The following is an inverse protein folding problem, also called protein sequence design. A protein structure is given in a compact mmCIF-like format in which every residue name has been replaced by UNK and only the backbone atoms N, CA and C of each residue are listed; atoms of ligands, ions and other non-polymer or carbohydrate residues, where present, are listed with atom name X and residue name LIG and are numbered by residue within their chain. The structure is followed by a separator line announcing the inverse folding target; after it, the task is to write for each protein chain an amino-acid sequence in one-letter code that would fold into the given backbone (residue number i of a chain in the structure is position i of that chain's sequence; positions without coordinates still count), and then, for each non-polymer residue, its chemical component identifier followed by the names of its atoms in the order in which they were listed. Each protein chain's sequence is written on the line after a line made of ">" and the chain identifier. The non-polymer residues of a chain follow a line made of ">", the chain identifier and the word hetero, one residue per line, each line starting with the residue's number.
data_IF_597285503705
#
_entry.id   IF_597285503705
#
_cell.length_a   1.000
_cell.length_b   1.000
_cell.length_c   1.000
_cell.angle_alpha   90.00
_cell.angle_beta   90.00
_cell.angle_gamma   90.00
#
_symmetry.space_group_name_H-M   'P 1'
#
loop_
_entity.id
_entity.type
_entity.pdbx_description
1 polymer ?
#
# COMPACT_ATOMS: atom_id res chain seq x y z
N UNK A 1 9.42 -15.30 1.85
CA UNK A 1 10.23 -15.18 0.82
C UNK A 1 9.99 -13.50 0.12
N UNK A 2 10.68 -13.08 -1.07
CA UNK A 2 9.80 -12.21 -1.79
C UNK A 2 9.69 -12.38 -3.00
N UNK A 3 8.97 -11.50 -3.75
CA UNK A 3 8.61 -11.10 -5.40
C UNK A 3 8.96 -9.80 -5.63
N UNK A 4 9.84 -10.14 -6.37
CA UNK A 4 10.64 -9.19 -7.47
C UNK A 4 9.76 -8.21 -8.42
N UNK A 5 9.42 -7.10 -8.22
CA UNK A 5 8.64 -6.65 -8.78
C UNK A 5 8.92 -5.59 -10.23
N UNK A 6 8.29 -5.49 -11.49
CA UNK A 6 8.77 -4.49 -12.15
C UNK A 6 7.79 -3.49 -12.36
N UNK A 7 8.81 -2.19 -12.20
CA UNK A 7 8.12 -1.25 -11.62
C UNK A 7 7.27 -0.26 -12.93
N UNK A 8 6.09 0.27 -12.70
CA UNK A 8 5.12 0.78 -14.12
C UNK A 8 6.32 2.13 -14.29
N UNK A 9 6.86 2.41 -13.76
CA UNK A 9 7.53 3.78 -14.20
C UNK A 9 8.89 3.30 -14.57
N UNK A 10 8.87 3.81 -15.54
CA UNK A 10 10.19 2.97 -16.78
C UNK A 10 11.69 3.49 -16.27
N UNK A 11 11.51 4.71 -15.69
CA UNK A 11 13.28 5.23 -14.77
C UNK A 11 13.08 4.63 -13.67
N UNK A 12 12.48 3.64 -13.12
CA UNK A 12 12.00 2.98 -11.84
C UNK A 12 12.93 1.31 -12.06
N UNK A 13 12.47 1.23 -13.17
CA UNK A 13 12.99 -0.31 -13.76
C UNK A 13 14.23 -1.12 -13.12
N UNK A 14 15.31 -0.38 -12.89
CA UNK A 14 16.53 -0.86 -12.62
C UNK A 14 16.14 -1.11 -11.09
N UNK A 15 15.68 -0.75 -10.58
CA UNK A 15 15.46 -0.91 -8.98
C UNK A 15 15.27 -2.19 -8.51
N UNK A 16 14.36 -3.06 -9.38
CA UNK A 16 14.50 -4.66 -8.98
C UNK A 16 15.74 -5.42 -8.95
N UNK A 17 16.70 -5.13 -9.83
CA UNK A 17 17.91 -5.85 -9.84
C UNK A 17 18.85 -5.59 -8.80
N UNK A 18 18.54 -4.11 -7.90
CA UNK A 18 19.35 -4.05 -6.69
C UNK A 18 18.86 -4.88 -5.31
N UNK A 19 17.19 -4.83 -5.61
CA UNK A 19 16.10 -5.62 -4.67
C UNK A 19 16.57 -6.79 -4.51
N UNK A 20 17.31 -7.60 -5.89
CA UNK A 20 16.65 -8.48 -6.00
C UNK A 20 18.68 -8.94 -5.19
N UNK A 21 19.73 -8.63 -5.73
CA UNK A 21 21.08 -8.28 -5.04
C UNK A 21 20.80 -8.59 -3.23
N UNK A 22 20.35 -7.49 -2.96
CA UNK A 22 20.39 -7.03 -1.22
C UNK A 22 19.79 -8.10 -0.91
N UNK A 23 18.48 -8.86 -1.05
CA UNK A 23 17.26 -10.00 -0.87
C UNK A 23 18.48 -11.20 -0.87
N UNK A 24 19.30 -11.39 -2.11
CA UNK A 24 19.99 -12.91 -1.72
C UNK A 24 21.34 -12.49 -0.69
N UNK A 25 22.00 -11.29 -0.89
CA UNK A 25 22.79 -11.31 -0.06
C UNK A 25 22.81 -11.35 1.91
N UNK A 26 21.41 -11.35 2.28
CA UNK A 26 20.40 -11.28 3.00
C UNK A 26 20.00 -12.74 3.17
N UNK A 27 20.10 -13.55 2.40
CA UNK A 27 19.39 -15.01 2.35
C UNK A 27 18.08 -15.21 2.23
N UNK A 28 16.91 -14.24 2.31
CA UNK A 28 15.89 -14.15 1.73
C UNK A 28 15.35 -14.29 0.60
N UNK A 29 14.80 -15.78 0.38
CA UNK A 29 14.29 -16.23 -0.82
C UNK A 29 13.73 -15.71 -1.99
N UNK A 30 13.97 -15.75 -2.89
CA UNK A 30 13.15 -15.09 -4.20
C UNK A 30 12.17 -16.16 -4.48
N UNK A 31 11.11 -15.91 -4.47
CA UNK A 31 9.72 -16.80 -4.87
C UNK A 31 9.82 -16.21 -6.61
N UNK A 32 10.07 -15.12 -6.68
CA UNK A 32 9.57 -14.81 -8.54
C UNK A 32 9.92 -14.07 -8.42
N UNK A 33 9.38 -13.37 -9.88
CA UNK A 33 9.45 -11.50 -10.44
C UNK A 33 8.34 -11.56 -11.46
N UNK A 34 7.93 -10.60 -11.34
CA UNK A 34 6.74 -9.98 -12.12
C UNK A 34 7.12 -9.44 -13.35
N UNK A 35 7.21 -10.39 -14.40
CA UNK A 35 8.01 -9.79 -16.02
C UNK A 35 6.86 -9.01 -16.64
N UNK A 36 7.59 -8.17 -17.90
CA UNK A 36 6.74 -7.40 -19.00
C UNK A 36 5.60 -8.70 -19.92
N UNK A 37 4.62 -8.09 -20.22
CA UNK A 37 4.19 -6.79 -20.40
C UNK A 37 3.30 -6.29 -18.37
N UNK A 38 3.82 -7.08 -17.52
CA UNK A 38 3.00 -7.23 -16.52
C UNK A 38 3.90 -6.02 -15.06
N UNK A 39 3.44 -4.96 -14.93
CA UNK A 39 4.14 -4.30 -13.77
C UNK A 39 2.91 -4.15 -12.42
N UNK A 40 3.91 -4.13 -11.63
CA UNK A 40 3.15 -4.38 -9.98
C UNK A 40 4.63 -3.76 -9.19
N UNK A 41 4.06 -2.33 -8.34
CA UNK A 41 4.09 -1.58 -7.22
C UNK A 41 4.27 -1.83 -6.06
N UNK A 42 5.03 -1.88 -5.00
CA UNK A 42 4.57 -2.49 -3.27
C UNK A 42 3.68 -1.53 -3.10
N UNK A 43 4.11 -0.08 -3.38
CA UNK A 43 3.22 0.69 -3.06
C UNK A 43 1.34 0.55 -3.21
N UNK A 44 1.02 -0.28 -4.18
CA UNK A 44 0.13 -1.05 -4.15
C UNK A 44 -0.29 -2.47 -3.91
N UNK A 45 0.07 -2.92 -2.60
CA UNK A 45 0.10 -3.99 -2.17
C UNK A 45 -0.41 -4.09 -0.72
N UNK A 46 -1.31 -4.28 -0.53
CA UNK A 46 -2.04 -4.23 1.03
C UNK A 46 -2.65 -5.30 1.36
N UNK A 47 -1.98 -6.07 2.31
CA UNK A 47 -2.10 -7.10 2.91
C UNK A 47 -3.52 -6.89 4.32
N UNK A 48 -4.47 -7.81 3.85
CA UNK A 48 -5.86 -7.45 5.16
C UNK A 48 -5.97 -8.47 6.22
N UNK A 49 -5.09 -9.39 5.73
CA UNK A 49 -5.13 -10.50 6.79
C UNK A 49 -3.90 -11.88 6.17
N UNK A 50 -3.31 -12.69 6.97
CA UNK A 50 -2.71 -13.67 6.11
C UNK A 50 -2.30 -14.41 5.05
N UNK A 51 -3.87 -14.28 4.49
CA UNK A 51 -4.47 -15.20 3.47
C UNK A 51 -5.17 -14.59 2.73
N UNK A 52 -5.18 -12.97 2.66
CA UNK A 52 -5.97 -11.63 1.94
C UNK A 52 -5.27 -10.66 1.58
N UNK A 53 -5.01 -10.65 0.61
CA UNK A 53 -4.03 -9.28 0.09
C UNK A 53 -5.13 -8.32 -1.10
N UNK A 54 -5.10 -7.24 -0.92
CA UNK A 54 -6.20 -5.91 -1.74
C UNK A 54 -4.31 -5.42 -2.68
N UNK A 55 -4.94 -5.35 -4.59
CA UNK A 55 -3.74 -4.61 -4.65
C UNK A 55 -4.04 -4.07 -6.20
N UNK A 56 -4.05 -2.58 -5.62
CA UNK A 56 -4.55 -1.44 -6.76
C UNK A 56 -3.98 -1.74 -7.94
N UNK A 57 -5.16 -1.34 -8.65
CA UNK A 57 -4.62 -1.52 -10.36
C UNK A 57 -4.80 0.21 -10.84
N UNK A 58 -4.04 0.43 -11.41
CA UNK A 58 -3.71 1.94 -11.74
C UNK A 58 -2.45 1.84 -12.71
N UNK A 59 -2.11 2.72 -12.90
CA UNK A 59 -1.10 3.50 -14.09
C UNK A 59 0.63 2.71 -13.77
N UNK A 60 0.56 2.34 -11.84
CA UNK A 60 1.62 1.76 -11.98
C UNK A 60 1.62 0.37 -11.63
N UNK A 61 0.26 -0.06 -11.42
CA UNK A 61 0.67 -1.62 -11.25
C UNK A 61 -1.27 -2.32 -12.64
N UNK A 62 -0.52 -2.95 -13.02
CA UNK A 62 -1.84 -3.46 -14.51
C UNK A 62 -2.34 -4.77 -14.29
N UNK A 63 -3.19 -4.88 -14.76
CA UNK A 63 -4.12 -6.54 -14.68
C UNK A 63 -3.14 -7.65 -15.16
N UNK A 64 -1.85 -7.75 -15.81
CA UNK A 64 -1.07 -8.58 -15.61
C UNK A 64 -0.29 -9.18 -14.92
N UNK A 65 -0.02 -8.02 -14.17
CA UNK A 65 1.08 -7.99 -13.11
C UNK A 65 0.31 -8.38 -11.73
N UNK A 66 -0.61 -8.00 -11.59
CA UNK A 66 -1.47 -8.23 -10.28
C UNK A 66 -1.87 -9.93 -11.12
N UNK A 67 -1.99 -10.37 -11.94
CA UNK A 67 -2.26 -12.27 -12.61
C UNK A 67 -1.07 -12.81 -12.21
N UNK A 68 0.45 -12.19 -12.52
CA UNK A 68 1.27 -12.84 -12.51
C UNK A 68 1.46 -12.99 -10.82
N UNK A 69 1.39 -11.82 -9.86
CA UNK A 69 1.23 -11.70 -9.00
C UNK A 69 0.71 -12.74 -8.28
N UNK A 70 -0.55 -13.18 -8.27
CA UNK A 70 -1.72 -14.05 -7.93
C UNK A 70 -0.68 -15.22 -8.06
N UNK A 71 -0.50 -15.92 -9.65
CA UNK A 71 -0.18 -17.08 -9.81
C UNK A 71 1.52 -17.16 -9.10
N UNK A 72 2.88 -16.26 -8.78
CA UNK A 72 3.13 -16.76 -7.56
C UNK A 72 3.14 -16.40 -6.01
N UNK A 73 1.68 -16.10 -5.69
CA UNK A 73 1.81 -16.56 -4.34
C UNK A 73 1.08 -17.86 -4.15
N UNK A 74 0.25 -18.49 -5.68
CA UNK A 74 -0.05 -19.55 -5.47
C UNK A 74 -1.14 -19.97 -4.06
N UNK A 75 -1.22 -20.99 -3.11
CA UNK A 75 -1.92 -21.56 -2.17
C UNK A 75 -1.46 -20.67 -1.19
N UNK A 76 -0.58 -19.39 -1.03
CA UNK A 76 -0.27 -18.73 0.15
C UNK A 76 -1.17 -17.67 0.61
N UNK A 77 -2.20 -17.50 -0.53
CA UNK A 77 -3.04 -16.86 0.00
C UNK A 77 -4.71 -17.60 -0.32
N UNK A 78 -5.89 -16.83 0.01
CA UNK A 78 -7.25 -17.40 -0.51
C UNK A 78 -7.78 -16.55 -1.39
N UNK A 79 -7.09 -14.96 -1.24
CA UNK A 79 -8.12 -14.16 -2.04
C UNK A 79 -7.05 -12.80 -2.59
N UNK A 80 -7.15 -12.70 -3.60
CA UNK A 80 -6.71 -11.44 -3.87
C UNK A 80 -7.66 -10.38 -4.50
N UNK A 81 -7.94 -8.92 -4.45
CA UNK A 81 -8.64 -8.51 -4.41
C UNK A 81 -8.08 -7.31 -4.96
N UNK A 82 -8.79 -7.29 -6.52
CA UNK A 82 -8.25 -6.09 -7.40
C UNK A 82 -8.95 -4.87 -7.01
N UNK A 83 -8.12 -3.68 -6.73
CA UNK A 83 -9.08 -2.35 -6.05
C UNK A 83 -8.37 -1.40 -7.30
N UNK A 84 -9.86 -1.13 -8.42
CA UNK A 84 -9.44 -0.35 -9.01
C UNK A 84 -9.14 1.36 -8.78
N UNK A 85 -7.92 1.74 -9.24
CA UNK A 85 -7.49 3.11 -8.62
C UNK A 85 -7.96 4.13 -9.63
N UNK A 86 -8.40 5.57 -9.18
CA UNK A 86 -8.82 6.54 -10.19
C UNK A 86 -8.08 7.37 -10.91
N UNK A 87 -8.05 7.93 -11.91
CA UNK A 87 -7.34 8.69 -13.16
C UNK A 87 -6.43 9.76 -12.17
N UNK A 88 -7.51 10.54 -10.91
CA UNK A 88 -6.63 11.51 -9.98
C UNK A 88 -6.50 12.69 -11.42
N UNK A 89 -4.90 13.30 -10.48
CA UNK A 89 -3.98 14.07 -11.32
C UNK A 89 -3.04 13.67 -12.95
N UNK A 90 -3.33 12.18 -13.01
CA UNK A 90 -3.03 11.71 -14.32
C UNK A 90 -1.87 10.63 -14.06
N UNK A 91 -1.08 10.19 -14.94
CA UNK A 91 -0.16 8.88 -14.97
C UNK A 91 1.44 9.66 -14.31
N UNK A 92 1.31 10.70 -14.86
CA UNK A 92 2.51 11.62 -13.79
C UNK A 92 2.43 11.35 -12.25
N UNK A 93 1.58 11.06 -12.03
CA UNK A 93 1.08 10.64 -10.26
C UNK A 93 1.86 9.53 -9.71
N UNK A 94 1.71 10.07 -8.17
CA UNK A 94 2.50 8.55 -7.64
C UNK A 94 0.60 8.19 -6.95
N UNK A 95 -0.26 7.73 -7.22
CA UNK A 95 -1.29 7.21 -7.18
C UNK A 95 -0.99 5.75 -6.76
N UNK A 96 -0.89 5.51 -5.58
CA UNK A 96 -0.56 3.49 -5.21
C UNK A 96 -2.21 3.45 -3.92
N UNK A 97 -2.29 2.65 -4.10
CA UNK A 97 -3.43 2.03 -2.78
C UNK A 97 -2.78 2.15 -1.68
N UNK A 98 -2.03 2.43 -1.15
CA UNK A 98 -1.21 2.88 -0.03
C UNK A 98 -1.34 4.27 0.16
N UNK A 99 -1.48 4.90 -0.96
CA UNK A 99 -1.95 6.36 -0.87
C UNK A 99 -3.12 6.97 -0.10
N UNK A 100 -4.15 5.75 -0.33
CA UNK A 100 -5.33 5.86 -0.18
C UNK A 100 -5.90 5.09 1.37
N UNK A 101 -5.07 4.19 1.69
CA UNK A 101 -5.12 3.31 2.41
C UNK A 101 -3.75 2.56 3.47
N UNK A 102 -4.08 3.13 4.84
CA UNK A 102 -2.53 2.94 5.55
C UNK A 102 -3.13 1.74 6.72
N UNK A 103 -2.57 -0.29 6.56
CA UNK A 103 -3.53 -0.56 7.70
C UNK A 103 -2.42 -0.59 9.00
N UNK A 104 -3.92 0.04 10.31
CA UNK A 104 -2.80 0.35 11.40
C UNK A 104 -2.61 -0.60 12.50
N UNK A 105 -3.93 -1.61 12.54
CA UNK A 105 -3.98 -2.76 13.29
C UNK A 105 -4.54 -3.99 12.50
N UNK A 106 -4.87 -4.99 12.95
CA UNK A 106 -6.39 -6.05 11.91
C UNK A 106 -7.30 -5.27 12.01
N UNK A 107 -8.05 -4.74 13.22
CA UNK A 107 -9.34 -4.39 13.05
C UNK A 107 -9.17 -2.17 12.73
N UNK A 108 -8.20 -1.94 12.54
CA UNK A 108 -7.90 -0.62 12.31
C UNK A 108 -7.23 -0.02 11.40
N UNK A 109 -7.76 0.53 10.52
CA UNK A 109 -7.12 1.08 8.80
C UNK A 109 -7.05 2.76 9.00
N UNK A 110 -6.17 3.18 8.72
CA UNK A 110 -6.53 5.28 8.30
C UNK A 110 -6.72 5.26 6.87
N UNK A 111 -7.93 6.09 6.25
CA UNK A 111 -8.09 5.64 5.11
C UNK A 111 -8.54 7.39 4.26
N UNK A 112 -7.95 7.38 3.37
CA UNK A 112 -9.15 8.67 2.46
C UNK A 112 -10.12 7.92 1.48
N UNK A 113 -11.04 8.32 1.86
CA UNK A 113 -12.38 7.35 1.32
C UNK A 113 -12.31 8.07 -0.01
N UNK A 114 -12.47 9.26 -0.10
CA UNK A 114 -12.88 9.74 -1.56
C UNK A 114 -12.25 9.46 -2.73
N UNK A 115 -10.85 8.40 -2.44
CA UNK A 115 -10.48 8.27 -3.45
C UNK A 115 -10.73 6.72 -3.80
N UNK A 116 -11.27 6.15 -2.78
CA UNK A 116 -11.38 4.42 -2.78
C UNK A 116 -12.62 4.36 -3.24
N UNK A 117 -12.91 3.13 -4.01
CA UNK A 117 -13.89 2.46 -4.62
C UNK A 117 -14.71 2.26 -3.51
N UNK A 118 -16.08 2.72 -3.69
CA UNK A 118 -17.09 1.91 -2.83
C UNK A 118 -17.15 0.42 -2.51
N UNK A 119 -17.10 -0.58 -3.63
CA UNK A 119 -17.15 -2.11 -3.24
C UNK A 119 -15.77 -2.16 -2.30
N UNK A 120 -14.35 -1.71 -2.40
CA UNK A 120 -13.64 -1.59 -1.36
C UNK A 120 -13.34 -1.30 0.36
N UNK A 121 -13.97 -0.50 -0.06
CA UNK A 121 -14.45 0.70 0.65
C UNK A 121 -15.53 -0.34 1.93
N UNK A 122 -16.45 -0.82 1.55
CA UNK A 122 -17.57 -1.67 2.11
C UNK A 122 -17.24 -3.14 2.32
N UNK A 123 -16.03 -3.43 1.49
CA UNK A 123 -15.29 -5.13 2.04
C UNK A 123 -14.61 -4.49 3.52
N UNK A 124 -14.08 -3.87 3.73
CA UNK A 124 -13.23 -3.56 4.41
C UNK A 124 -14.49 -3.24 6.14
N UNK A 125 -15.93 -2.60 5.96
CA UNK A 125 -16.34 -2.41 6.73
C UNK A 125 -17.39 -3.37 7.02
N UNK A 126 -17.78 -4.48 6.12
CA UNK A 126 -18.19 -5.86 6.00
C UNK A 126 -17.33 -6.56 7.28
N UNK A 127 -15.86 -6.41 6.85
CA UNK A 127 -15.09 -7.06 7.82
C UNK A 127 -14.94 -6.77 9.28
N UNK A 128 -15.62 -5.80 9.26
CA UNK A 128 -15.46 -4.89 10.70
C UNK A 128 -14.36 -4.05 10.70
N UNK A 129 -13.43 -3.86 9.98
CA UNK A 129 -12.29 -3.33 10.44
C UNK A 129 -12.96 -1.41 10.12
N UNK A 130 -12.51 -0.76 11.66
CA UNK A 130 -12.74 0.66 11.81
C UNK A 130 -11.80 1.39 10.83
N UNK A 131 -12.61 2.37 10.57
CA UNK A 131 -11.96 3.59 9.79
C UNK A 131 -11.63 5.40 9.89
N UNK A 132 -10.18 5.27 10.31
CA UNK A 132 -9.99 6.78 10.55
C UNK A 132 -9.72 7.49 9.05
N UNK A 133 -10.81 8.47 8.83
CA UNK A 133 -10.60 8.87 7.84
C UNK A 133 -9.56 9.89 7.89
N UNK A 134 -8.75 10.47 6.73
CA UNK A 134 -7.77 11.87 6.56
C UNK A 134 -8.59 12.42 5.94
N UNK A 135 -8.19 14.03 6.42
CA UNK A 135 -9.17 15.10 6.18
C UNK A 135 -8.34 15.81 4.93
N UNK A 136 -9.04 16.08 3.86
CA UNK A 136 -8.88 16.99 2.45
C UNK A 136 -7.68 17.37 2.84
N UNK A 137 -7.60 18.78 3.70
CA UNK A 137 -6.54 19.53 3.69
C UNK A 137 -4.93 18.66 4.00
N UNK A 138 -4.79 17.71 4.47
CA UNK A 138 -3.63 16.73 5.11
C UNK A 138 -3.72 16.19 4.02
N UNK A 139 -4.42 15.51 2.68
CA UNK A 139 -4.41 14.35 2.12
C UNK A 139 -2.98 14.63 0.99
N UNK A 140 -2.74 15.70 0.69
CA UNK A 140 -1.53 16.59 -0.20
C UNK A 140 -0.10 16.13 0.56
N UNK A 141 -0.66 16.53 1.96
CA UNK A 141 0.82 16.24 2.88
C UNK A 141 0.90 14.75 2.98
N UNK A 142 0.30 14.28 2.56
CA UNK A 142 0.67 12.55 2.82
C UNK A 142 0.30 12.23 4.12
N UNK A 143 -0.86 12.79 4.45
CA UNK A 143 -1.51 12.51 6.14
C UNK A 143 -2.14 11.03 5.77
N UNK A 144 -2.13 10.32 4.83
CA UNK A 144 -2.86 8.80 4.84
C UNK A 144 -1.59 7.73 4.23
N UNK A 145 -0.28 8.26 4.60
CA UNK A 145 0.86 7.64 4.37
C UNK A 145 1.62 7.47 5.75
N UNK A 146 1.37 6.16 6.10
CA UNK A 146 1.24 6.14 7.55
C UNK A 146 2.00 4.50 7.75
N UNK A 147 3.24 4.64 8.01
CA UNK A 147 3.52 3.11 8.72
C UNK A 147 3.16 2.99 9.30
N UNK A 148 2.58 1.54 9.88
CA UNK A 148 2.72 0.63 11.25
C UNK A 148 3.82 -0.19 11.36
N UNK A 149 4.65 -0.26 12.43
CA UNK A 149 5.34 -0.87 12.79
C UNK A 149 5.71 -2.05 13.76
N UNK A 150 4.53 -1.70 14.78
CA UNK A 150 3.31 -2.67 14.95
C UNK A 150 1.85 -2.45 15.31
N UNK A 151 1.51 -3.47 15.79
CA UNK A 151 -0.52 -2.97 16.02
C UNK A 151 -0.66 -1.92 16.95
N UNK A 152 -1.09 -1.13 16.07
CA UNK A 152 -1.23 0.80 17.05
C UNK A 152 -0.01 1.33 17.34
N UNK A 153 1.38 0.84 16.70
CA UNK A 153 2.07 2.18 17.03
C UNK A 153 3.00 2.18 15.27
N UNK A 154 2.56 3.54 15.18
CA UNK A 154 3.11 4.13 14.11
C UNK A 154 4.09 5.52 13.80
N UNK A 155 4.79 5.27 12.38
CA UNK A 155 5.53 6.59 11.87
C UNK A 155 4.78 7.17 11.27
N UNK A 156 4.88 9.03 11.32
CA UNK A 156 3.93 9.49 9.73
C UNK A 156 5.08 10.76 9.43
N UNK A 157 4.22 11.17 8.40
CA UNK A 157 5.35 12.53 8.82
C UNK A 157 4.82 13.59 9.10
N UNK A 158 5.57 14.53 9.56
CA UNK A 158 4.98 16.08 10.36
C UNK A 158 3.94 16.84 9.44
N UNK A 159 3.33 17.73 10.20
CA UNK A 159 2.40 18.54 9.25
C UNK A 159 1.10 18.41 9.26
N UNK A 160 0.67 16.91 9.88
CA UNK A 160 -0.73 16.51 9.54
C UNK A 160 -1.71 15.95 11.17
N UNK A 161 -1.17 17.56 11.99
CA UNK A 161 -2.02 17.55 13.31
C UNK A 161 -3.31 16.62 13.65
N UNK A 162 -4.30 16.76 12.10
CA UNK A 162 -5.34 16.30 12.55
C UNK A 162 -5.88 14.58 12.57
N UNK A 163 -4.92 14.62 11.68
CA UNK A 163 -4.95 12.70 11.37
C UNK A 163 -3.98 12.34 12.49
N UNK A 164 -3.22 12.80 12.71
CA UNK A 164 -2.44 12.55 14.20
C UNK A 164 -3.06 12.63 15.78
N UNK A 165 -3.63 13.58 15.39
CA UNK A 165 -4.86 13.28 16.87
C UNK A 165 -6.07 12.04 16.64
N UNK A 166 -6.27 12.32 15.44
CA UNK A 166 -7.47 11.06 15.19
C UNK A 166 -7.15 9.83 15.51
N UNK A 167 -6.15 9.18 15.22
CA UNK A 167 -5.05 8.28 15.91
C UNK A 167 -4.63 7.77 16.96
N UNK A 168 -4.35 9.21 17.72
CA UNK A 168 -3.89 9.01 18.88
C UNK A 168 -5.31 8.90 19.89
N UNK A 169 -6.59 9.15 19.34
CA UNK A 169 -8.07 9.29 20.01
C UNK A 169 -8.30 7.89 19.75
N UNK A 170 -7.96 6.87 19.11
CA UNK A 170 -8.30 5.64 18.47
C UNK A 170 -6.95 4.83 19.69
N UNK A 171 -5.85 5.24 20.74
CA UNK A 171 -4.96 4.43 21.02
C UNK A 171 -4.07 4.05 20.35
N UNK A 172 -3.79 4.77 19.34
CA UNK A 172 -2.16 4.67 17.95
C UNK A 172 -1.29 5.63 19.07
N UNK A 173 -0.48 4.50 19.56
CA UNK A 173 1.22 5.24 19.47
C UNK A 173 1.67 5.98 18.03
N UNK A 174 1.73 7.17 17.61
CA UNK A 174 2.08 7.73 17.04
C UNK A 174 3.38 8.43 17.28
N UNK A 175 4.80 8.22 16.40
CA UNK A 175 6.28 9.17 15.79
C UNK A 175 5.91 9.68 15.19
N UNK A 176 6.00 10.74 14.79
CA UNK A 176 6.49 12.06 13.67
C UNK A 176 8.29 11.68 13.35
N UNK A 177 8.14 12.14 12.28
CA UNK A 177 9.62 12.62 11.72
C UNK A 177 9.62 13.74 10.42
N UNK A 178 10.25 14.35 10.38
CA UNK A 178 10.66 15.39 9.23
C UNK A 178 10.91 15.02 8.22
N UNK A 179 10.12 14.93 7.10
CA UNK A 179 10.71 14.61 5.63
C UNK A 179 10.77 15.54 4.37
N UNK A 180 11.93 16.57 5.36
CA UNK A 180 12.85 17.24 4.49
C UNK A 180 13.58 17.01 2.85
N UNK A 181 13.21 15.62 3.15
CA UNK A 181 14.13 14.84 1.75
C UNK A 181 13.23 14.12 0.69
N UNK A 182 11.71 14.59 0.88
CA UNK A 182 10.61 13.67 0.84
C UNK A 182 10.25 14.66 -0.69
#
# INVERSE_FOLDING_TARGET
>A
GVILCTMGKYARVPESKAVEAYFESIGVPILGQIEFPGTLEGGDVVWIDERTVAVGEGYRTNAEGIRQFKALLGQHVDKVITVPLPHWTGPADCLHLMSNVSPIDHDLYLVYSRLLPVSFRQYLLDRQIKLIEVPDEEYESMGCNVLAVAPRKVIMLKGNPITQKRLETKGVDVHTYDGTEI
#
